data_IF_781134842656
#
_entry.id   IF_781134842656
#
_cell.length_a   1.000
_cell.length_b   1.000
_cell.length_c   1.000
_cell.angle_alpha   90.00
_cell.angle_beta   90.00
_cell.angle_gamma   90.00
#
_symmetry.space_group_name_H-M   'P 1'
#
loop_
_entity.id
_entity.type
_entity.pdbx_description
1 polymer ?
#
# COMPACT_ATOMS: atom_id res chain seq x y z
N UNK A 1 9.50 -34.82 -13.90
CA UNK A 1 10.02 -33.29 -14.06
C UNK A 1 9.87 -33.27 -12.67
N UNK A 2 10.61 -32.64 -11.83
CA UNK A 2 10.41 -31.68 -10.73
C UNK A 2 9.64 -30.78 -10.56
N UNK A 3 8.40 -31.06 -9.89
CA UNK A 3 7.28 -30.11 -9.43
C UNK A 3 7.72 -29.02 -8.73
N UNK A 4 8.96 -27.78 -9.37
CA UNK A 4 9.23 -26.76 -8.77
C UNK A 4 7.88 -26.21 -8.14
N UNK A 5 7.85 -25.83 -6.79
CA UNK A 5 6.54 -25.17 -6.42
C UNK A 5 6.58 -24.06 -6.83
N UNK A 6 5.14 -22.95 -6.39
CA UNK A 6 4.66 -21.85 -7.10
C UNK A 6 5.23 -20.58 -6.28
N UNK A 7 5.22 -19.59 -6.35
CA UNK A 7 5.10 -18.64 -5.23
C UNK A 7 3.96 -18.68 -4.25
N UNK A 8 2.54 -19.01 -5.00
CA UNK A 8 1.31 -18.93 -3.95
C UNK A 8 1.17 -19.88 -3.34
N UNK A 9 1.94 -21.03 -3.39
CA UNK A 9 1.53 -22.76 -2.84
C UNK A 9 2.58 -22.84 -1.52
N UNK A 10 3.74 -21.90 -1.45
CA UNK A 10 4.28 -21.29 -0.44
C UNK A 10 4.38 -20.53 0.63
N UNK A 11 4.22 -18.92 0.28
CA UNK A 11 3.71 -18.11 0.58
C UNK A 11 2.67 -17.00 -0.19
N UNK A 12 1.91 -16.00 0.32
CA UNK A 12 1.40 -15.29 -0.49
C UNK A 12 0.67 -13.81 0.70
N UNK A 13 0.66 -12.86 0.21
CA UNK A 13 -0.08 -11.51 1.09
C UNK A 13 -1.16 -11.11 1.27
N UNK A 14 -1.62 -12.30 2.02
CA UNK A 14 -3.25 -12.22 2.30
C UNK A 14 -3.79 -10.86 2.88
N UNK A 15 -3.33 -10.87 4.14
CA UNK A 15 -3.43 -9.23 4.79
C UNK A 15 -3.55 -8.22 3.93
N UNK A 16 -2.21 -7.71 2.81
CA UNK A 16 -1.98 -6.58 1.99
C UNK A 16 -3.44 -6.86 0.83
N UNK A 17 -3.49 -8.19 0.29
CA UNK A 17 -4.34 -7.96 -0.78
C UNK A 17 -5.39 -7.94 -0.37
N UNK A 18 -5.55 -8.42 0.53
CA UNK A 18 -7.08 -8.54 1.20
C UNK A 18 -7.75 -6.43 1.41
N UNK A 19 -7.03 -5.98 2.28
CA UNK A 19 -6.86 -4.43 1.92
C UNK A 19 -7.29 -3.86 0.70
N UNK A 20 -6.29 -3.92 -0.12
CA UNK A 20 -6.90 -3.69 -1.68
C UNK A 20 -7.78 -4.19 -2.24
N UNK A 21 -7.81 -5.19 -2.22
CA UNK A 21 -9.11 -5.67 -2.70
C UNK A 21 -10.31 -5.09 -2.33
N UNK A 22 -10.58 -4.90 -0.94
CA UNK A 22 -11.78 -4.13 -0.47
C UNK A 22 -11.68 -2.65 -0.77
N UNK A 23 -10.63 -2.06 -0.96
CA UNK A 23 -10.23 -0.75 -1.37
C UNK A 23 -11.23 -0.53 -2.49
N UNK A 24 -10.85 -1.83 -3.70
CA UNK A 24 -11.17 -1.79 -4.81
C UNK A 24 -12.92 -1.87 -5.00
N UNK A 25 -13.10 -2.67 -4.19
CA UNK A 25 -14.69 -3.08 -3.88
C UNK A 25 -15.61 -1.88 -3.53
N UNK A 26 -15.05 -0.54 -2.74
CA UNK A 26 -15.71 0.09 -2.14
C UNK A 26 -15.50 1.58 -3.29
N UNK A 27 -14.50 1.52 -4.10
CA UNK A 27 -13.85 2.85 -5.13
C UNK A 27 -15.83 3.18 -5.75
N UNK A 28 -16.72 2.57 -5.27
CA UNK A 28 -18.14 3.51 -6.17
C UNK A 28 -17.97 3.56 -7.31
N UNK A 29 -18.18 4.91 -8.16
CA UNK A 29 -17.95 5.16 -9.17
C UNK A 29 -16.48 4.96 -9.33
N UNK A 30 -15.57 5.36 -8.81
CA UNK A 30 -14.12 4.60 -9.33
C UNK A 30 -13.54 3.45 -9.79
N UNK A 31 -14.96 2.36 -9.64
CA UNK A 31 -14.91 0.91 -10.46
C UNK A 31 -14.59 0.96 -11.59
N UNK A 32 -13.57 0.20 -12.09
CA UNK A 32 -13.69 -0.12 -13.29
C UNK A 32 -14.04 -1.50 -14.35
N UNK A 33 -15.25 -0.83 -14.27
CA UNK A 33 -16.85 -1.73 -15.62
C UNK A 33 -17.85 -2.12 -14.14
N UNK A 34 -18.42 -1.06 -13.66
CA UNK A 34 -19.70 -0.61 -12.62
C UNK A 34 -20.76 -1.08 -13.55
N UNK A 35 -20.89 -0.91 -14.85
CA UNK A 35 -22.32 -1.60 -15.53
C UNK A 35 -22.70 -3.23 -16.01
N UNK A 36 -21.21 -3.54 -16.05
CA UNK A 36 -21.53 -5.05 -16.80
C UNK A 36 -21.84 -6.29 -16.07
N UNK A 37 -21.57 -6.09 -14.65
CA UNK A 37 -21.41 -7.84 -13.97
C UNK A 37 -22.00 -7.53 -12.40
N UNK A 38 -23.28 -6.75 -12.02
CA UNK A 38 -23.63 -7.32 -11.07
C UNK A 38 -23.92 -8.39 -10.48
N UNK A 39 -24.47 -9.01 -11.28
CA UNK A 39 -24.98 -10.06 -10.75
C UNK A 39 -24.50 -11.50 -10.95
N UNK A 40 -23.32 -11.42 -11.55
CA UNK A 40 -22.24 -13.05 -11.12
C UNK A 40 -21.26 -12.50 -10.56
N UNK A 41 -21.11 -11.85 -9.82
CA UNK A 41 -20.23 -11.76 -8.69
C UNK A 41 -18.47 -10.94 -9.19
N UNK A 42 -18.12 -10.12 -9.50
CA UNK A 42 -16.96 -9.41 -9.93
C UNK A 42 -15.72 -9.67 -8.96
N UNK A 43 -15.17 -10.37 -9.16
CA UNK A 43 -13.91 -10.29 -8.79
C UNK A 43 -12.42 -8.94 -8.74
N UNK A 44 -12.03 -8.77 -7.51
CA UNK A 44 -11.25 -7.51 -7.69
C UNK A 44 -9.75 -7.91 -8.45
N UNK A 45 -10.04 -7.23 -9.27
CA UNK A 45 -8.89 -7.35 -10.37
C UNK A 45 -7.63 -7.61 -9.63
N UNK A 46 -7.46 -6.11 -8.52
CA UNK A 46 -6.12 -6.41 -7.80
C UNK A 46 -5.62 -7.84 -7.33
N UNK A 47 -6.66 -9.01 -6.62
CA UNK A 47 -6.77 -10.13 -6.79
C UNK A 47 -6.22 -11.25 -7.56
N UNK A 48 -7.51 -10.71 -8.65
CA UNK A 48 -7.05 -11.58 -9.90
C UNK A 48 -5.53 -12.37 -10.57
N UNK A 49 -5.08 -10.28 -10.55
CA UNK A 49 -3.49 -10.21 -10.68
C UNK A 49 -2.75 -10.84 -9.68
N UNK A 50 -2.80 -10.59 -8.40
CA UNK A 50 -1.99 -11.14 -7.82
C UNK A 50 -1.91 -13.17 -8.00
N UNK A 51 -3.17 -13.24 -7.84
CA UNK A 51 -3.61 -14.85 -7.75
C UNK A 51 -2.35 -15.11 -8.92
N UNK A 52 -2.69 -14.90 -10.59
CA UNK A 52 -2.32 -15.13 -11.76
C UNK A 52 -0.87 -14.95 -11.62
N UNK A 53 -0.21 -14.39 -11.14
CA UNK A 53 1.72 -13.67 -10.41
C UNK A 53 2.17 -14.55 -9.60
N UNK A 54 1.07 -15.16 -8.75
CA UNK A 54 1.49 -16.06 -7.82
C UNK A 54 1.76 -17.24 -8.13
N UNK A 55 0.75 -17.54 -9.15
CA UNK A 55 0.74 -19.11 -10.15
C UNK A 55 1.91 -19.17 -10.63
N UNK A 56 2.64 -17.59 -11.79
CA UNK A 56 3.61 -17.68 -12.38
C UNK A 56 5.16 -18.07 -12.04
N UNK A 57 5.30 -17.25 -10.98
CA UNK A 57 6.29 -16.88 -10.42
C UNK A 57 6.78 -17.86 -9.63
N UNK A 58 8.12 -18.43 -9.87
CA UNK A 58 8.76 -19.70 -9.31
C UNK A 58 9.13 -19.61 -7.42
N UNK A 59 9.14 -20.55 -7.21
CA UNK A 59 9.27 -20.34 -5.39
C UNK A 59 10.62 -20.45 -5.15
N UNK A 60 11.52 -19.77 -5.04
CA UNK A 60 13.02 -19.75 -4.79
C UNK A 60 13.15 -20.49 -3.72
N UNK A 61 14.81 -20.27 -2.98
CA UNK A 61 15.17 -20.67 -1.79
C UNK A 61 15.14 -19.61 -0.62
N UNK A 62 14.47 -18.57 -1.39
CA UNK A 62 14.63 -17.02 -0.19
C UNK A 62 13.45 -16.24 -0.24
N UNK A 63 12.75 -16.43 0.54
CA UNK A 63 11.31 -16.88 0.88
C UNK A 63 10.96 -15.00 0.68
N UNK A 64 11.83 -14.29 1.66
CA UNK A 64 11.93 -12.57 1.70
C UNK A 64 12.08 -11.77 0.18
N UNK A 65 13.24 -12.61 -0.35
CA UNK A 65 13.45 -12.56 -1.58
C UNK A 65 12.26 -12.50 -2.83
N UNK A 66 12.24 -13.60 -2.81
CA UNK A 66 10.18 -13.77 -3.35
C UNK A 66 9.53 -13.01 -3.11
N UNK A 67 9.12 -12.68 -1.95
CA UNK A 67 7.69 -11.63 -1.82
C UNK A 67 7.98 -10.22 -2.28
N UNK A 68 9.55 -9.97 -1.73
CA UNK A 68 10.06 -8.27 -2.19
C UNK A 68 9.62 -8.36 -3.11
N UNK A 69 9.98 -9.47 -4.41
CA UNK A 69 9.73 -8.77 -6.33
C UNK A 69 8.57 -9.09 -6.08
N UNK A 70 7.59 -10.33 -5.43
CA UNK A 70 6.21 -9.79 -5.87
C UNK A 70 5.56 -8.97 -5.31
N UNK A 71 5.90 -8.09 -4.46
CA UNK A 71 5.41 -6.89 -3.88
C UNK A 71 5.16 -5.77 -4.44
N UNK A 72 6.91 -5.80 -4.92
CA UNK A 72 7.11 -4.50 -6.04
C UNK A 72 6.73 -4.71 -7.68
N UNK A 73 6.55 -6.00 -7.92
CA UNK A 73 5.66 -6.73 -9.39
C UNK A 73 4.08 -5.65 -9.07
N UNK A 74 3.86 -5.92 -7.69
CA UNK A 74 2.11 -5.57 -7.51
C UNK A 74 2.26 -3.97 -7.31
N UNK A 75 3.18 -3.16 -7.20
CA UNK A 75 3.29 -1.81 -7.28
C UNK A 75 2.92 -1.67 -5.36
N UNK A 76 2.91 -2.91 -4.19
CA UNK A 76 2.47 -2.78 -2.66
C UNK A 76 4.26 -2.66 -2.09
N UNK A 77 5.19 -2.42 -2.94
CA UNK A 77 6.16 -2.47 -1.83
C UNK A 77 6.62 -0.67 -1.74
N UNK A 78 7.03 -0.66 -0.47
CA UNK A 78 7.40 1.11 -0.07
C UNK A 78 7.58 1.77 -0.93
N UNK A 79 8.35 1.80 -1.95
CA UNK A 79 8.66 2.71 -3.49
C UNK A 79 6.77 3.07 -4.00
N UNK A 80 6.52 2.07 -4.29
CA UNK A 80 5.17 1.92 -5.01
C UNK A 80 3.83 2.32 -4.41
N UNK A 81 3.89 2.05 -2.81
CA UNK A 81 2.93 3.20 -2.27
C UNK A 81 3.56 4.54 -1.60
N UNK A 82 4.57 4.74 -2.00
CA UNK A 82 4.75 6.41 -1.94
C UNK A 82 4.60 7.33 -3.05
N UNK A 83 4.66 6.13 -4.20
CA UNK A 83 4.06 6.28 -5.83
C UNK A 83 2.75 6.76 -5.80
N UNK A 84 1.87 6.29 -5.30
CA UNK A 84 0.25 5.65 -5.21
C UNK A 84 -0.34 6.52 -3.94
N UNK A 85 0.03 7.51 -3.04
CA UNK A 85 -0.05 8.00 -2.40
C UNK A 85 -0.53 9.77 -2.70
N UNK A 86 -2.07 9.47 -2.33
CA UNK A 86 -2.51 10.60 -3.18
C UNK A 86 -3.05 11.72 -2.90
N UNK A 87 -3.22 11.44 -1.76
CA UNK A 87 -3.76 12.38 -0.21
C UNK A 87 -2.45 12.22 0.81
N UNK A 88 -2.87 13.72 1.13
CA UNK A 88 -1.79 14.24 2.34
C UNK A 88 -2.14 13.14 3.58
N UNK A 89 -1.10 12.98 4.53
CA UNK A 89 -1.12 12.21 5.40
C UNK A 89 -1.74 13.53 7.17
N UNK A 90 -2.66 13.27 7.48
CA UNK A 90 -3.37 14.13 8.18
C UNK A 90 -2.03 14.87 9.09
N UNK A 91 -1.75 16.13 9.37
CA UNK A 91 -1.08 16.34 10.13
C UNK A 91 -0.94 15.90 11.74
N UNK A 92 -2.24 15.83 12.01
CA UNK A 92 -2.59 15.21 13.64
C UNK A 92 -1.85 13.70 13.75
N UNK A 93 -2.06 12.41 12.48
CA UNK A 93 -1.72 10.99 12.50
C UNK A 93 0.11 11.28 12.66
N UNK A 94 0.07 12.33 11.78
CA UNK A 94 2.05 12.49 11.58
C UNK A 94 2.29 12.83 13.07
N UNK A 95 1.94 13.80 13.77
CA UNK A 95 2.35 14.02 15.42
C UNK A 95 2.04 13.25 16.21
N UNK A 96 1.09 12.19 15.98
CA UNK A 96 1.25 11.43 16.94
C UNK A 96 2.32 9.90 17.13
N UNK A 97 2.85 9.98 15.23
CA UNK A 97 3.77 9.29 14.90
C UNK A 97 5.60 9.69 15.34
N UNK A 98 5.39 11.50 15.13
CA UNK A 98 7.32 12.00 15.61
C UNK A 98 7.60 11.51 16.32
N UNK A 99 8.63 11.93 16.80
CA UNK A 99 9.29 12.03 18.60
C UNK A 99 9.28 13.78 18.48
N UNK A 100 9.35 13.63 19.70
CA UNK A 100 9.33 15.03 20.45
C UNK A 100 10.17 16.59 19.43
N UNK A 101 11.61 15.83 19.53
CA UNK A 101 12.20 16.50 18.94
C UNK A 101 12.11 16.63 17.04
N UNK A 102 11.47 16.00 16.23
CA UNK A 102 11.20 16.41 14.84
C UNK A 102 10.17 17.07 15.25
N UNK A 103 8.97 16.67 16.13
CA UNK A 103 7.33 17.29 16.38
C UNK A 103 8.10 18.69 16.25
N UNK A 104 9.43 19.54 17.13
CA UNK A 104 9.40 20.97 17.78
C UNK A 104 10.63 21.85 16.07
N UNK A 105 10.85 20.32 15.28
CA UNK A 105 11.48 20.87 14.25
C UNK A 105 10.51 20.95 13.03
N UNK A 106 9.71 20.20 12.80
CA UNK A 106 8.51 20.28 11.98
C UNK A 106 7.33 21.01 11.89
N UNK A 107 6.86 21.08 12.91
CA UNK A 107 5.33 21.49 13.78
C UNK A 107 5.15 22.82 13.94
N UNK A 108 4.64 23.22 14.17
CA UNK A 108 4.08 25.02 14.66
C UNK A 108 4.08 24.76 16.03
N UNK A 109 4.99 25.80 16.50
CA UNK A 109 5.04 25.89 18.52
C UNK A 109 4.80 27.42 19.07
N UNK A 110 3.04 27.41 19.19
CA UNK A 110 2.67 28.28 20.02
C UNK A 110 2.34 28.40 21.53
N UNK A 111 3.48 29.37 22.13
CA UNK A 111 3.15 29.32 23.55
C UNK A 111 3.46 27.86 24.32
N UNK A 112 4.53 27.09 24.04
CA UNK A 112 5.32 25.80 24.11
C UNK A 112 4.25 25.05 23.87
N UNK A 113 3.28 24.98 23.63
CA UNK A 113 2.07 23.74 22.83
C UNK A 113 2.31 23.87 21.03
N UNK A 114 2.73 22.11 20.71
CA UNK A 114 3.15 21.93 19.92
C UNK A 114 1.89 22.05 18.88
N UNK A 115 0.99 22.74 17.77
CA UNK A 115 0.51 22.69 17.08
C UNK A 115 0.95 21.34 16.18
N UNK A 116 -0.41 20.97 15.58
CA UNK A 116 -0.73 19.47 14.14
C UNK A 116 -1.00 20.56 13.07
N UNK A 117 0.15 21.45 13.32
CA UNK A 117 0.42 22.65 12.15
C UNK A 117 1.57 22.49 11.18
N UNK A 118 2.25 22.20 9.93
CA UNK A 118 3.37 22.26 9.64
C UNK A 118 4.13 23.74 9.80
N UNK A 119 5.12 23.79 9.57
CA UNK A 119 5.90 25.58 9.99
C UNK A 119 5.56 25.55 8.12
N UNK A 120 5.69 27.04 7.71
CA UNK A 120 4.88 27.50 6.41
C UNK A 120 6.73 27.28 5.41
N UNK A 121 7.91 27.54 5.82
CA UNK A 121 9.11 27.24 4.92
C UNK A 121 9.51 25.63 4.82
N UNK A 122 8.28 24.48 5.14
CA UNK A 122 8.51 23.17 4.48
C UNK A 122 8.69 22.60 3.38
N UNK A 123 9.29 22.04 2.56
CA UNK A 123 9.28 21.80 1.22
C UNK A 123 8.44 20.44 0.94
N UNK A 124 8.01 20.36 -0.28
CA UNK A 124 7.02 18.99 -0.54
C UNK A 124 7.73 17.89 -0.34
N UNK A 125 9.40 17.93 -0.98
CA UNK A 125 10.33 16.73 -0.27
C UNK A 125 10.66 16.58 1.06
N UNK A 126 10.99 17.51 1.92
CA UNK A 126 10.63 17.38 3.22
C UNK A 126 9.51 17.13 4.22
N UNK A 127 8.05 17.13 3.58
CA UNK A 127 6.98 16.35 3.89
C UNK A 127 6.65 15.11 3.51
#
# INVERSE_FOLDING_TARGET
>A
MSQDKTFIEVQFPVSKLSKESYKERKAGAGQTLTGLGKWWGRKPLVLVRAALLGLLMPASNDLKKDMDIFLKIMTMDTKGLLKRRNKSIPVKDVMEMLKYNEQVKYLENEEGKILPKFKKKISFEEK
#
